data_IF_612907813346
#
_entry.id   IF_612907813346
#
_cell.length_a   1.000
_cell.length_b   1.000
_cell.length_c   1.000
_cell.angle_alpha   90.00
_cell.angle_beta   90.00
_cell.angle_gamma   90.00
#
_symmetry.space_group_name_H-M   'P 1'
#
loop_
_entity.id
_entity.type
_entity.pdbx_description
1 polymer ?
#
# COMPACT_ATOMS: atom_id res chain seq x y z
N UNK A 1 -5.80 9.38 17.61
CA UNK A 1 -4.55 9.83 16.72
C UNK A 1 -5.32 8.31 15.90
N UNK A 2 -5.18 8.70 14.35
CA UNK A 2 -5.58 7.45 13.49
C UNK A 2 -4.48 6.72 13.33
N UNK A 3 -4.37 4.89 13.52
CA UNK A 3 -3.44 4.03 13.13
C UNK A 3 -3.50 3.94 11.74
N UNK A 4 -4.08 4.41 10.88
CA UNK A 4 -4.39 3.82 9.20
C UNK A 4 -3.71 5.22 8.39
N UNK A 5 -3.52 4.80 7.63
CA UNK A 5 -2.94 6.00 6.46
C UNK A 5 -4.06 6.75 5.98
N UNK A 6 -3.68 7.97 5.21
CA UNK A 6 -4.64 8.51 4.44
C UNK A 6 -5.11 7.71 3.40
N UNK A 7 -6.34 7.41 2.88
CA UNK A 7 -6.50 7.22 1.62
C UNK A 7 -6.22 7.42 0.43
N UNK A 8 -5.94 9.31 0.71
CA UNK A 8 -5.78 9.82 -0.65
C UNK A 8 -3.57 9.85 -0.54
N UNK A 9 -3.09 9.85 0.53
CA UNK A 9 -1.71 9.39 0.92
C UNK A 9 -1.02 7.92 -0.13
N UNK A 10 -2.19 7.15 0.48
CA UNK A 10 -1.93 5.41 -0.13
C UNK A 10 -2.43 5.47 -1.64
N UNK A 11 -3.87 6.06 -1.87
CA UNK A 11 -3.34 5.88 -3.44
C UNK A 11 -2.88 6.66 -4.34
N UNK A 12 -1.58 7.79 -3.69
CA UNK A 12 -0.95 8.20 -4.52
C UNK A 12 0.21 7.21 -4.96
N UNK A 13 0.51 6.82 -3.52
CA UNK A 13 1.63 5.66 -3.51
C UNK A 13 1.78 4.47 -4.56
N UNK A 14 0.71 3.85 -4.36
CA UNK A 14 -0.23 2.97 -4.76
C UNK A 14 -0.22 2.82 -6.36
N UNK A 15 -0.93 3.85 -7.03
CA UNK A 15 -1.12 4.29 -8.57
C UNK A 15 0.15 4.24 -9.32
N UNK A 16 1.08 4.75 -8.39
CA UNK A 16 2.41 4.20 -9.21
C UNK A 16 3.58 2.97 -9.47
N UNK A 17 2.63 2.29 -9.36
CA UNK A 17 3.10 0.79 -9.03
C UNK A 17 2.69 -0.07 -10.88
N UNK A 18 3.79 -0.63 -10.94
CA UNK A 18 3.50 -1.65 -12.24
C UNK A 18 2.50 -2.76 -11.96
N UNK A 19 1.26 -3.20 -11.88
CA UNK A 19 0.88 -4.37 -11.43
C UNK A 19 0.70 -5.10 -12.93
N UNK A 20 0.43 -6.14 -12.55
CA UNK A 20 0.59 -6.74 -10.84
C UNK A 20 1.51 -6.96 -10.03
N UNK A 21 1.33 -6.51 -8.45
CA UNK A 21 2.95 -6.47 -7.91
C UNK A 21 2.92 -7.33 -6.55
N UNK A 22 3.52 -7.75 -6.19
CA UNK A 22 3.89 -8.73 -4.71
C UNK A 22 3.76 -7.59 -3.77
N UNK A 23 3.19 -8.24 -2.62
CA UNK A 23 3.64 -7.21 -0.82
C UNK A 23 5.00 -6.39 -1.27
N UNK A 24 6.08 -7.18 -1.34
CA UNK A 24 7.19 -6.50 -1.24
C UNK A 24 7.99 -5.54 -2.45
N UNK A 25 6.88 -5.21 -3.22
CA UNK A 25 7.01 -4.41 -4.44
C UNK A 25 6.20 -3.40 -4.20
N UNK A 26 5.19 -3.83 -3.45
CA UNK A 26 4.21 -2.35 -2.53
C UNK A 26 4.84 -1.84 -1.76
N UNK A 27 5.11 -2.54 -1.15
CA UNK A 27 6.22 -1.72 0.27
C UNK A 27 7.75 -1.13 -0.12
N UNK A 28 8.45 -1.35 -1.37
CA UNK A 28 9.52 -0.78 -1.70
C UNK A 28 9.27 0.32 -2.82
N UNK A 29 8.05 0.14 -3.69
CA UNK A 29 8.11 1.52 -4.01
C UNK A 29 7.28 2.52 -3.90
N UNK A 30 6.85 2.24 -2.16
CA UNK A 30 5.96 3.50 -0.98
C UNK A 30 7.22 3.76 -0.43
N UNK A 31 8.22 2.95 0.05
CA UNK A 31 9.52 3.43 0.26
C UNK A 31 10.06 4.98 -0.28
N UNK A 32 10.63 3.81 -1.68
CA UNK A 32 10.77 4.91 -2.81
C UNK A 32 10.37 6.20 -3.35
N UNK A 33 9.14 6.53 -2.75
CA UNK A 33 8.12 7.16 -3.12
C UNK A 33 8.32 8.23 -1.90
N UNK A 34 8.30 7.85 -0.80
CA UNK A 34 8.79 8.84 0.54
C UNK A 34 7.82 8.36 1.16
N UNK A 35 7.27 7.75 1.33
CA UNK A 35 5.67 7.38 1.85
C UNK A 35 6.17 7.45 3.63
N UNK A 36 4.80 7.84 4.40
CA UNK A 36 5.19 7.90 6.02
C UNK A 36 4.93 6.93 6.79
N UNK A 37 5.86 7.14 8.21
CA UNK A 37 5.42 5.35 8.50
C UNK A 37 4.30 5.02 8.50
N UNK A 38 2.88 5.59 8.68
CA UNK A 38 1.79 5.16 8.64
C UNK A 38 1.39 4.09 7.33
N UNK A 39 2.26 5.03 6.37
CA UNK A 39 1.50 3.90 5.36
C UNK A 39 3.00 2.85 5.09
N UNK A 40 3.68 3.12 5.76
CA UNK A 40 4.51 1.66 4.98
C UNK A 40 4.32 0.70 6.21
N UNK A 41 3.91 0.99 7.58
CA UNK A 41 3.22 0.20 8.56
C UNK A 41 2.27 -0.88 7.82
N UNK A 42 1.01 0.25 7.21
CA UNK A 42 0.15 -0.57 7.03
C UNK A 42 0.14 -1.76 5.75
N UNK A 43 0.92 -1.05 4.62
CA UNK A 43 1.40 -2.26 4.13
C UNK A 43 2.43 -2.91 4.09
N UNK A 44 3.08 -2.72 4.87
CA UNK A 44 3.47 -3.98 5.64
C UNK A 44 2.94 -5.47 6.21
N UNK A 45 1.62 -4.74 6.56
CA UNK A 45 1.12 -6.19 7.33
C UNK A 45 -0.16 -6.48 6.33
N UNK A 46 -0.27 -6.39 4.58
CA UNK A 46 -0.64 -6.88 4.05
C UNK A 46 -0.54 -8.36 3.80
N UNK A 47 -1.65 -9.08 3.46
CA UNK A 47 -1.18 -10.65 3.02
C UNK A 47 0.07 -10.71 1.80
N UNK A 48 0.66 -11.74 2.21
CA UNK A 48 1.64 -11.72 0.89
C UNK A 48 0.99 -12.85 0.03
N UNK A 49 0.67 -12.08 -0.96
CA UNK A 49 -0.29 -12.08 -2.26
C UNK A 49 0.21 -11.11 -3.28
N UNK A 50 -0.56 -11.55 -4.54
CA UNK A 50 0.02 -10.74 -5.47
C UNK A 50 -1.32 -9.63 -5.68
N UNK A 51 -0.86 -8.66 -6.09
CA UNK A 51 -2.25 -7.44 -5.90
C UNK A 51 -2.42 -7.15 -7.72
N UNK A 52 -3.25 -7.09 -8.15
CA UNK A 52 -3.64 -6.83 -9.72
C UNK A 52 -4.45 -5.45 -10.29
N UNK A 53 -4.88 -5.21 -8.92
CA UNK A 53 -5.27 -3.43 -8.94
C UNK A 53 -4.89 -2.58 -7.67
N UNK A 54 -4.80 -1.70 -7.47
CA UNK A 54 -4.51 -0.42 -6.60
C UNK A 54 -5.72 -0.87 -5.46
N UNK A 55 -7.44 -1.41 -5.61
CA UNK A 55 -8.03 -1.14 -5.45
C UNK A 55 -7.82 -2.72 -4.36
N UNK A 56 -7.40 -3.38 -4.66
CA UNK A 56 -6.95 -4.92 -3.80
C UNK A 56 -6.06 -4.37 -3.07
N UNK A 57 -4.89 -3.74 -3.13
CA UNK A 57 -4.34 -3.00 -1.70
C UNK A 57 -5.56 -2.24 -0.89
N UNK A 58 -6.28 -1.16 -1.13
CA UNK A 58 -6.77 -0.72 -0.25
C UNK A 58 -7.69 -1.20 0.12
N UNK A 59 -8.34 -2.36 -0.23
CA UNK A 59 -9.12 -3.28 0.34
C UNK A 59 -8.60 -4.06 1.67
N UNK A 60 -7.42 -4.34 1.35
CA UNK A 60 -6.70 -4.76 2.06
C UNK A 60 -6.20 -4.13 3.52
N UNK A 61 -5.85 -3.05 3.13
CA UNK A 61 -5.55 -2.66 4.15
C UNK A 61 -6.40 -1.44 5.05
N UNK A 62 -7.64 -1.05 4.17
CA UNK A 62 -9.02 -0.85 5.24
C UNK A 62 -9.51 -1.45 5.49
N UNK A 63 -9.54 -3.34 5.19
CA UNK A 63 -10.12 -4.43 6.38
C UNK A 63 -11.42 -4.23 5.76
N UNK A 64 -10.96 -5.01 5.25
CA UNK A 64 -12.59 -5.74 4.64
C UNK A 64 -12.58 -6.24 4.20
#
# INVERSE_FOLDING_TARGET
MSDKPDPIELQKHLSGLDYPVGKDEIVRGAQDSGADDSVLEALRHLPDRQYEKPTHVTEAVFGE
#
